data_IF_014837852208
#
_entry.id   IF_014837852208
#
_cell.length_a   1.000
_cell.length_b   1.000
_cell.length_c   1.000
_cell.angle_alpha   90.00
_cell.angle_beta   90.00
_cell.angle_gamma   90.00
#
_symmetry.space_group_name_H-M   'P 1'
#
loop_
_entity.id
_entity.type
_entity.pdbx_description
1 polymer ?
#
# COMPACT_ATOMS: atom_id res chain seq x y z
N UNK A 1 -25.94 -14.98 0.16
CA UNK A 1 -25.41 -13.98 -0.73
C UNK A 1 -24.40 -13.31 -1.14
N UNK A 2 -23.39 -13.43 -0.74
CA UNK A 2 -22.25 -12.33 -0.70
C UNK A 2 -20.76 -13.37 -1.18
N UNK A 3 -21.29 -14.09 -2.27
CA UNK A 3 -20.09 -15.18 -2.93
C UNK A 3 -19.13 -14.13 -4.20
N UNK A 4 -19.81 -13.37 -4.28
CA UNK A 4 -19.12 -12.07 -5.86
C UNK A 4 -18.76 -11.49 -5.25
N UNK A 5 -18.95 -10.41 -3.91
CA UNK A 5 -18.59 -9.66 -3.17
C UNK A 5 -17.06 -10.23 -2.69
N UNK A 6 -17.29 -11.24 -1.90
CA UNK A 6 -16.12 -11.88 -0.83
C UNK A 6 -15.25 -12.91 -2.58
N UNK A 7 -14.78 -13.19 -3.19
CA UNK A 7 -14.44 -12.94 -4.93
C UNK A 7 -13.68 -12.00 -5.40
N UNK A 8 -14.97 -10.69 -5.39
CA UNK A 8 -14.08 -9.37 -5.95
C UNK A 8 -13.25 -9.26 -5.01
N UNK A 9 -13.18 -8.90 -3.60
CA UNK A 9 -12.26 -8.47 -2.40
C UNK A 9 -11.22 -9.23 -2.20
N UNK A 10 -10.95 -10.50 -2.52
CA UNK A 10 -10.08 -11.40 -2.48
C UNK A 10 -8.93 -11.24 -4.00
N UNK A 11 -9.86 -10.88 -5.32
CA UNK A 11 -9.11 -10.48 -6.56
C UNK A 11 -8.20 -9.30 -5.95
N UNK A 12 -9.24 -8.37 -5.68
CA UNK A 12 -8.38 -7.10 -5.15
C UNK A 12 -7.30 -7.01 -4.48
N UNK A 13 -7.49 -8.30 -3.28
CA UNK A 13 -6.64 -8.07 -2.22
C UNK A 13 -5.45 -8.99 -2.70
N UNK A 14 -5.84 -9.76 -3.22
CA UNK A 14 -4.46 -9.96 -3.95
C UNK A 14 -3.62 -9.43 -5.30
N UNK A 15 -4.36 -8.73 -5.90
CA UNK A 15 -3.45 -8.02 -7.56
C UNK A 15 -2.92 -6.76 -6.50
N UNK A 16 -3.10 -6.17 -5.38
CA UNK A 16 -2.81 -4.72 -5.13
C UNK A 16 -1.92 -5.04 -3.57
N UNK A 17 -2.54 -6.08 -3.07
CA UNK A 17 -1.59 -5.90 -1.36
C UNK A 17 -1.23 -7.01 -1.37
N UNK A 18 -0.04 -7.76 -2.38
CA UNK A 18 0.69 -9.07 -2.47
C UNK A 18 2.44 -8.34 -2.31
N UNK A 19 1.84 -7.33 -1.50
CA UNK A 19 3.03 -6.32 -1.22
C UNK A 19 4.09 -7.24 -0.20
N UNK A 20 5.49 -7.38 -0.47
CA UNK A 20 6.80 -8.37 0.68
C UNK A 20 7.26 -7.26 1.30
N UNK A 21 7.94 -7.50 2.79
CA UNK A 21 8.27 -6.88 3.58
C UNK A 21 9.41 -7.82 4.62
N UNK A 22 10.20 -8.52 3.70
CA UNK A 22 11.41 -9.15 3.98
C UNK A 22 10.20 -10.55 4.42
N UNK A 23 10.55 -11.43 5.11
CA UNK A 23 9.28 -12.34 5.25
C UNK A 23 8.27 -12.49 5.32
N UNK A 24 7.74 -11.12 5.74
CA UNK A 24 6.11 -10.82 5.89
C UNK A 24 5.60 -10.40 4.30
N UNK A 25 4.36 -10.89 4.22
CA UNK A 25 3.48 -10.16 3.15
C UNK A 25 2.20 -9.71 3.71
N UNK A 26 2.11 -8.55 3.24
CA UNK A 26 0.61 -7.73 3.45
C UNK A 26 -0.13 -8.45 3.58
N UNK A 27 -0.65 -8.99 2.50
CA UNK A 27 -1.91 -9.63 1.72
C UNK A 27 -1.96 -10.98 3.07
N UNK A 28 -1.14 -11.55 3.48
CA UNK A 28 -1.19 -12.99 4.14
C UNK A 28 -1.72 -12.13 5.60
N UNK A 29 -0.92 -11.15 6.10
CA UNK A 29 -1.46 -10.29 7.55
C UNK A 29 -3.14 -9.85 7.40
N UNK A 30 -3.20 -9.30 6.09
CA UNK A 30 -4.77 -8.87 6.30
C UNK A 30 -5.73 -9.93 6.22
N UNK A 31 -5.35 -11.02 5.52
CA UNK A 31 -6.01 -12.19 5.44
C UNK A 31 -6.20 -13.39 6.53
N UNK A 32 -5.29 -13.37 6.74
CA UNK A 32 -4.77 -15.00 8.14
C UNK A 32 -4.51 -14.25 9.44
N UNK A 33 -4.09 -12.90 9.72
CA UNK A 33 -3.88 -12.27 11.08
C UNK A 33 -4.76 -10.68 10.87
N UNK A 34 -6.01 -11.22 11.11
CA UNK A 34 -6.19 -9.58 11.22
C UNK A 34 -6.41 -8.64 12.20
N UNK A 35 -5.89 -9.23 13.80
CA UNK A 35 -5.89 -8.48 14.55
C UNK A 35 -3.90 -7.62 14.69
N UNK A 36 -3.46 -8.14 13.52
CA UNK A 36 -1.89 -8.00 13.60
C UNK A 36 -1.93 -6.27 13.96
N UNK A 37 -2.57 -5.11 13.56
CA UNK A 37 -2.71 -3.38 13.57
C UNK A 37 -3.15 -3.17 14.85
N UNK A 38 -3.96 -4.34 15.55
CA UNK A 38 -4.15 -4.00 16.88
C UNK A 38 -6.48 -4.27 16.88
N UNK A 39 -6.51 -3.88 15.79
CA UNK A 39 -7.92 -4.00 16.24
C UNK A 39 -8.53 -5.36 15.28
N UNK A 40 -9.62 -5.94 15.85
CA UNK A 40 -10.35 -7.30 15.73
C UNK A 40 -11.27 -6.93 14.91
N UNK A 41 -11.59 -7.05 13.75
CA UNK A 41 -12.15 -7.27 12.54
C UNK A 41 -12.66 -8.32 12.51
N UNK A 42 -13.81 -8.76 11.90
CA UNK A 42 -14.54 -10.27 11.23
C UNK A 42 -13.96 -10.00 9.88
N UNK A 43 -13.07 -11.14 9.75
CA UNK A 43 -12.53 -11.30 8.18
C UNK A 43 -13.98 -11.15 6.67
N UNK A 44 -15.23 -11.78 7.16
CA UNK A 44 -16.00 -11.95 5.92
C UNK A 44 -16.40 -10.81 6.08
N UNK A 45 -17.14 -9.83 7.16
CA UNK A 45 -17.64 -8.45 6.91
C UNK A 45 -16.68 -7.30 6.26
N UNK A 46 -15.35 -7.68 6.58
CA UNK A 46 -14.24 -6.92 5.54
C UNK A 46 -14.48 -6.97 4.39
N UNK A 47 -14.20 -8.44 3.91
CA UNK A 47 -14.09 -8.72 2.03
C UNK A 47 -15.78 -8.34 1.72
N UNK A 48 -17.16 -8.73 2.58
CA UNK A 48 -17.91 -7.90 2.22
C UNK A 48 -18.00 -6.41 1.58
N UNK A 49 -17.54 -5.90 2.55
CA UNK A 49 -17.90 -4.40 2.44
C UNK A 49 -16.79 -3.89 1.81
N UNK A 50 -15.45 -4.70 1.30
CA UNK A 50 -14.50 -4.30 0.21
C UNK A 50 -15.46 -4.28 -1.06
N UNK A 51 -15.95 -5.69 -1.49
CA UNK A 51 -16.11 -6.27 -2.56
C UNK A 51 -17.70 -5.46 -2.79
N UNK A 52 -18.55 -4.87 -1.86
CA UNK A 52 -19.71 -4.67 -2.51
C UNK A 52 -19.23 -3.07 -2.74
N UNK A 53 -17.98 -2.49 -2.22
CA UNK A 53 -17.66 -0.75 -2.30
C UNK A 53 -18.04 -0.36 -3.83
N UNK A 54 -18.31 -1.24 -4.91
CA UNK A 54 -18.15 -0.67 -6.33
C UNK A 54 -17.04 -0.50 -7.19
N UNK A 55 -17.32 -0.59 -8.47
CA UNK A 55 -16.24 -0.71 -9.34
C UNK A 55 -15.31 0.53 -9.50
N UNK A 56 -15.61 1.82 -9.14
CA UNK A 56 -15.01 2.96 -8.49
C UNK A 56 -14.40 2.80 -8.07
N UNK A 57 -14.26 2.29 -6.64
CA UNK A 57 -13.54 2.02 -5.54
C UNK A 57 -12.51 1.02 -5.80
N UNK A 58 -12.73 -0.14 -6.82
CA UNK A 58 -11.73 -1.22 -6.77
C UNK A 58 -11.15 -1.11 -7.60
N UNK A 59 -10.93 -0.23 -9.14
CA UNK A 59 -9.88 0.38 -10.23
C UNK A 59 -8.45 0.52 -9.46
N UNK A 60 -7.20 0.47 -9.66
CA UNK A 60 -5.73 0.30 -9.51
C UNK A 60 -5.56 2.21 -8.93
N UNK A 61 -6.11 2.92 -9.79
CA UNK A 61 -5.95 4.33 -9.55
C UNK A 61 -6.42 4.74 -8.14
N UNK A 62 -7.46 4.13 -7.62
CA UNK A 62 -7.99 4.90 -6.52
C UNK A 62 -7.49 3.75 -5.38
N UNK A 63 -6.85 2.88 -5.52
CA UNK A 63 -5.96 2.06 -4.35
C UNK A 63 -5.71 2.44 -2.87
N UNK A 64 -5.09 3.86 -3.24
CA UNK A 64 -4.97 4.45 -1.80
C UNK A 64 -5.91 5.32 -1.48
N UNK A 65 -6.88 5.57 -1.96
CA UNK A 65 -8.32 6.18 -1.35
C UNK A 65 -9.57 5.09 -0.97
N UNK A 66 -9.36 4.16 -1.26
CA UNK A 66 -9.92 2.87 -0.70
C UNK A 66 -8.96 2.34 0.31
N UNK A 67 -7.72 2.49 0.87
CA UNK A 67 -7.18 2.33 1.33
C UNK A 67 -7.79 3.13 3.25
N UNK A 68 -7.08 4.60 2.67
CA UNK A 68 -7.84 5.64 3.33
C UNK A 68 -9.08 5.37 3.88
N UNK A 69 -10.26 5.09 3.18
CA UNK A 69 -11.86 4.91 3.23
C UNK A 69 -11.83 3.98 3.95
N UNK A 70 -11.48 2.32 4.07
CA UNK A 70 -11.58 1.01 4.70
C UNK A 70 -10.80 0.49 5.24
N UNK A 71 -9.70 1.05 5.21
CA UNK A 71 -8.24 0.11 5.83
C UNK A 71 -7.87 1.26 6.98
N UNK A 72 -7.43 2.24 6.78
CA UNK A 72 -6.82 3.36 7.75
C UNK A 72 -7.56 3.05 9.24
N UNK A 73 -8.35 2.97 9.71
CA UNK A 73 -8.99 2.80 11.22
C UNK A 73 -8.81 1.15 11.42
N UNK A 74 -8.85 0.67 10.75
CA UNK A 74 -8.06 -1.02 11.13
C UNK A 74 -6.79 -1.35 11.35
N UNK A 75 -5.81 -0.52 10.59
CA UNK A 75 -4.44 -0.10 10.72
C UNK A 75 -3.80 0.51 11.65
N UNK A 76 -4.64 1.46 12.16
CA UNK A 76 -4.27 2.74 12.93
C UNK A 76 -3.64 3.59 12.07
N UNK A 77 -3.07 3.54 10.71
CA UNK A 77 -2.90 4.54 9.94
C UNK A 77 -3.42 5.00 9.45
N UNK A 78 -2.90 6.63 8.84
CA UNK A 78 -4.10 7.78 8.11
C UNK A 78 -4.43 7.21 6.68
N UNK A 79 -3.43 6.76 6.47
CA UNK A 79 -3.33 6.62 4.64
C UNK A 79 -2.48 5.34 4.38
N UNK A 80 -2.42 5.34 3.05
CA UNK A 80 -1.47 3.73 2.42
C UNK A 80 -0.22 4.21 2.62
N UNK A 81 0.32 5.31 2.13
CA UNK A 81 1.70 6.19 2.72
C UNK A 81 2.44 5.85 4.06
N UNK A 82 1.69 5.86 5.40
CA UNK A 82 1.96 6.26 6.44
C UNK A 82 1.96 4.36 6.75
N UNK A 83 0.85 4.08 6.08
CA UNK A 83 1.17 2.25 6.38
C UNK A 83 2.03 1.69 5.91
N UNK A 84 2.76 1.90 4.44
CA UNK A 84 3.96 1.39 3.74
C UNK A 84 5.54 1.67 4.94
N UNK A 85 5.57 3.21 4.95
CA UNK A 85 6.55 3.24 6.04
C UNK A 85 6.34 2.93 7.51
N UNK A 86 4.86 2.24 7.98
CA UNK A 86 5.37 2.03 9.45
C UNK A 86 5.50 0.33 8.97
N UNK A 87 5.01 -0.16 8.38
CA UNK A 87 4.91 -1.74 8.14
C UNK A 87 6.47 -2.15 7.46
N UNK A 88 7.44 -1.16 6.73
CA UNK A 88 8.81 -0.92 6.55
C UNK A 88 9.54 -0.65 8.02
N UNK A 89 9.47 -0.24 9.00
CA UNK A 89 9.82 -0.10 9.94
C UNK A 89 9.63 -0.76 11.32
N UNK A 90 8.72 -1.50 11.26
CA UNK A 90 8.40 -2.71 11.85
C UNK A 90 8.75 -4.42 11.46
N UNK A 91 8.75 -4.54 9.85
CA UNK A 91 9.27 -5.25 9.38
C UNK A 91 10.75 -5.72 8.50
N UNK A 92 10.96 -4.52 8.63
CA UNK A 92 12.73 -4.74 7.72
C UNK A 92 13.52 -3.72 8.39
N UNK A 93 14.75 -4.42 8.01
CA UNK A 93 16.00 -3.34 8.17
C UNK A 93 16.49 -2.27 7.38
N UNK A 94 15.26 -1.86 6.56
CA UNK A 94 15.37 -0.68 5.72
C UNK A 94 15.54 1.13 6.46
N UNK A 95 16.28 1.55 6.08
CA UNK A 95 16.34 3.33 6.72
C UNK A 95 14.87 4.09 6.17
N UNK A 96 15.29 3.79 4.94
CA UNK A 96 13.71 4.15 4.17
C UNK A 96 12.89 3.70 3.20
N UNK A 97 11.47 4.24 3.24
CA UNK A 97 10.70 3.70 2.51
C UNK A 97 10.88 3.83 1.35
N UNK A 98 11.88 5.03 0.46
CA UNK A 98 12.39 4.53 -0.53
C UNK A 98 13.24 3.76 -1.14
N UNK A 99 14.51 3.59 -0.63
CA UNK A 99 15.10 2.26 0.16
C UNK A 99 14.32 0.64 -0.15
N UNK A 100 13.05 0.81 0.86
CA UNK A 100 12.67 -0.55 0.39
C UNK A 100 11.53 -0.67 -0.69
N UNK A 101 11.31 0.21 -1.38
CA UNK A 101 10.36 0.38 -2.33
C UNK A 101 11.20 -0.11 -3.81
N UNK A 102 12.18 0.52 -3.36
CA UNK A 102 13.26 0.35 -5.22
C UNK A 102 13.81 -0.83 -4.85
N UNK A 103 14.14 -1.66 -4.04
CA UNK A 103 14.31 -2.98 -4.14
C UNK A 103 13.43 -3.71 -4.04
N UNK A 104 12.17 -3.60 -3.44
CA UNK A 104 10.78 -4.38 -3.30
C UNK A 104 10.31 -4.31 -5.16
N UNK A 105 10.56 -3.53 -5.86
CA UNK A 105 10.29 -3.54 -7.41
C UNK A 105 11.52 -3.72 -7.91
N UNK A 106 12.52 -3.45 -7.85
CA UNK A 106 13.41 -3.46 -9.01
C UNK A 106 13.75 -4.50 -9.96
N UNK A 107 12.75 -5.69 -9.85
CA UNK A 107 12.84 -6.64 -10.90
C UNK A 107 11.78 -6.39 -12.55
N UNK A 108 10.77 -5.02 -11.62
CA UNK A 108 9.86 -4.64 -12.70
C UNK A 108 9.86 -3.43 -13.09
N UNK A 109 10.47 -2.62 -12.31
CA UNK A 109 10.69 -1.16 -12.60
C UNK A 109 12.27 -0.62 -12.88
N UNK A 110 12.62 -0.08 -13.99
CA UNK A 110 13.95 0.74 -13.92
C UNK A 110 13.96 2.01 -13.42
N UNK A 111 14.90 2.57 -12.33
CA UNK A 111 14.91 3.62 -11.47
C UNK A 111 15.64 4.53 -12.07
N UNK A 112 15.66 5.89 -12.83
CA UNK A 112 16.52 6.84 -13.18
C UNK A 112 16.72 7.53 -12.19
N UNK A 113 17.17 7.69 -11.15
CA UNK A 113 17.03 8.80 -10.38
C UNK A 113 18.48 9.74 -9.34
N UNK A 114 18.29 11.03 -10.43
CA UNK A 114 19.67 11.78 -10.25
C UNK A 114 19.13 13.29 -9.65
N UNK A 115 20.13 12.80 -8.65
CA UNK A 115 20.10 14.75 -7.97
C UNK A 115 20.14 15.83 -8.71
N UNK A 116 19.89 17.09 -8.40
CA UNK A 116 20.45 18.32 -9.45
C UNK A 116 22.23 18.24 -9.20
N UNK A 117 22.21 18.38 -10.19
CA UNK A 117 23.77 19.16 -10.27
C UNK A 117 23.44 20.79 -10.03
N UNK A 118 22.80 21.69 -9.80
CA UNK A 118 21.97 23.42 -9.77
C UNK A 118 22.12 23.39 -8.26
N UNK A 119 22.68 24.29 -7.79
CA UNK A 119 22.52 24.76 -6.47
C UNK A 119 21.54 25.16 -5.92
N UNK A 120 21.26 26.14 -6.51
CA UNK A 120 19.91 26.40 -6.09
C UNK A 120 18.31 25.60 -6.53
N UNK A 121 18.69 24.28 -6.99
CA UNK A 121 17.81 23.23 -6.91
C UNK A 121 18.36 21.89 -6.31
N UNK A 122 19.44 21.91 -5.27
CA UNK A 122 20.05 20.40 -5.09
C UNK A 122 19.34 19.80 -4.44
N UNK A 123 18.51 20.47 -3.22
CA UNK A 123 17.61 19.82 -2.40
C UNK A 123 15.82 19.47 -3.21
N UNK A 124 15.73 19.57 -4.44
CA UNK A 124 14.72 19.27 -5.16
C UNK A 124 14.50 17.58 -5.29
N UNK A 125 12.89 17.42 -4.73
CA UNK A 125 12.51 16.19 -4.59
C UNK A 125 12.98 15.29 -6.27
N UNK A 126 14.12 13.67 -6.53
CA UNK A 126 13.87 13.82 -7.23
C UNK A 126 13.98 11.60 -7.22
N UNK A 127 13.93 11.26 -6.01
CA UNK A 127 13.47 10.15 -6.07
C UNK A 127 12.25 9.55 -6.41
N UNK A 128 11.71 8.33 -6.98
CA UNK A 128 10.44 8.44 -7.52
C UNK A 128 9.63 8.31 -6.54
N UNK A 129 10.01 7.14 -5.15
CA UNK A 129 8.70 7.16 -4.22
C UNK A 129 8.16 8.48 -3.80
N UNK A 130 9.56 9.42 -3.45
CA UNK A 130 9.28 11.21 -2.78
C UNK A 130 7.98 11.79 -3.83
N UNK A 131 8.13 11.41 -4.78
CA UNK A 131 6.95 12.02 -6.20
C UNK A 131 6.18 11.36 -6.35
N UNK A 132 5.55 9.20 -6.08
CA UNK A 132 4.71 9.11 -6.25
C UNK A 132 3.64 9.28 -4.75
N UNK A 133 4.52 9.79 -3.11
CA UNK A 133 3.54 10.49 -2.13
C UNK A 133 3.02 11.12 -2.16
N UNK A 134 3.28 12.21 -3.61
CA UNK A 134 2.19 13.53 -3.66
C UNK A 134 0.98 13.50 -4.16
N UNK A 135 -0.11 13.74 -3.47
CA UNK A 135 -1.63 13.53 -3.45
C UNK A 135 -2.28 12.63 -4.78
N UNK A 136 -1.57 13.85 -5.65
CA UNK A 136 -2.14 13.08 -6.93
C UNK A 136 -1.66 11.56 -8.01
N UNK A 137 -0.53 11.16 -6.97
CA UNK A 137 0.39 9.86 -7.87
C UNK A 137 0.05 9.17 -6.76
N UNK A 138 -0.45 8.93 -5.76
CA UNK A 138 -0.34 7.83 -4.48
C UNK A 138 -1.22 6.58 -4.82
N UNK A 139 -2.09 6.76 -6.10
CA UNK A 139 -2.97 5.62 -6.57
C UNK A 139 -2.17 5.36 -7.32
N UNK A 140 -0.53 5.23 -7.47
CA UNK A 140 0.27 4.13 -8.96
C UNK A 140 1.42 3.78 -7.66
N UNK A 141 1.45 3.92 -6.39
CA UNK A 141 1.90 3.02 -4.86
C UNK A 141 1.76 2.02 -5.44
#
# INVERSE_FOLDING_TARGET
DNKTAILLALTYINRYYDVKFSDYNIKKLMLFKPTFHGEKIDLLDRLIRLGSSGENRLKGSENAETFKQLFASETKQKDLVTYLDYNRSLLTNYQTTGEWFKETTKDYIQFEERPSLVEEIKDAKYRVYDNLTAPYYQGYI
#
